data_IF_397123280489
#
_entry.id   IF_397123280489
#
_cell.length_a   1.000
_cell.length_b   1.000
_cell.length_c   1.000
_cell.angle_alpha   90.00
_cell.angle_beta   90.00
_cell.angle_gamma   90.00
#
_symmetry.space_group_name_H-M   'P 1'
#
loop_
_entity.id
_entity.type
_entity.pdbx_description
1 polymer ?
#
# COMPACT_ATOMS: atom_id res chain seq x y z
N UNK A 1 -47.23 -2.48 -68.57
CA UNK A 1 -47.92 -3.36 -67.28
C UNK A 1 -46.26 -3.02 -66.54
N UNK A 2 -45.18 -3.69 -67.08
CA UNK A 2 -43.52 -3.97 -66.81
C UNK A 2 -43.14 -2.80 -66.31
N UNK A 3 -42.76 -1.92 -66.75
CA UNK A 3 -42.63 -0.18 -66.13
C UNK A 3 -43.32 0.15 -64.37
N UNK A 4 -44.63 0.23 -64.75
CA UNK A 4 -45.51 0.35 -63.38
C UNK A 4 -44.99 -0.74 -62.09
N UNK A 5 -44.48 -1.94 -62.58
CA UNK A 5 -44.65 -3.31 -61.23
C UNK A 5 -43.19 -2.81 -60.81
N UNK A 6 -41.90 -2.39 -61.68
CA UNK A 6 -40.80 -2.29 -61.14
C UNK A 6 -40.38 -0.20 -60.57
N UNK A 7 -41.33 0.41 -61.17
CA UNK A 7 -41.47 1.39 -59.69
C UNK A 7 -42.43 1.14 -58.48
N UNK A 8 -43.12 0.16 -58.72
CA UNK A 8 -44.00 -0.30 -57.53
C UNK A 8 -42.84 -0.88 -56.45
N UNK A 9 -42.44 -1.74 -56.91
CA UNK A 9 -40.87 -2.99 -56.45
C UNK A 9 -40.02 -1.79 -55.77
N UNK A 10 -39.38 -0.67 -56.07
CA UNK A 10 -38.35 0.19 -56.03
C UNK A 10 -39.45 1.07 -54.51
N UNK A 11 -40.43 1.37 -55.20
CA UNK A 11 -40.97 2.13 -53.75
C UNK A 11 -41.17 1.48 -52.34
N UNK A 12 -41.36 0.19 -52.94
CA UNK A 12 -41.52 -1.18 -51.74
C UNK A 12 -40.00 -1.61 -50.93
N UNK A 13 -39.32 -1.22 -52.02
CA UNK A 13 -37.69 -1.40 -51.62
C UNK A 13 -37.29 -0.26 -50.79
N UNK A 14 -37.82 1.09 -51.23
CA UNK A 14 -37.41 2.34 -50.49
C UNK A 14 -38.07 2.43 -49.09
N UNK A 15 -39.36 2.05 -49.00
CA UNK A 15 -40.03 1.70 -47.27
C UNK A 15 -39.47 0.87 -46.60
N UNK A 16 -38.88 -0.02 -46.81
CA UNK A 16 -38.45 -1.55 -46.46
C UNK A 16 -37.16 -1.18 -45.97
N UNK A 17 -36.24 -0.36 -46.43
CA UNK A 17 -35.10 0.12 -45.86
C UNK A 17 -35.08 1.12 -45.52
N UNK A 18 -36.20 2.18 -44.82
CA UNK A 18 -36.26 3.31 -44.36
C UNK A 18 -36.67 2.51 -42.85
N UNK A 19 -37.33 1.68 -42.75
CA UNK A 19 -37.81 0.54 -41.54
C UNK A 19 -36.52 0.02 -40.73
N UNK A 20 -35.57 0.35 -41.00
CA UNK A 20 -34.09 -0.16 -40.78
C UNK A 20 -33.99 1.12 -39.19
N UNK A 21 -34.53 0.49 -37.71
CA UNK A 21 -34.10 1.23 -36.61
C UNK A 21 -32.95 1.82 -36.20
N UNK A 22 -32.70 1.99 -35.29
CA UNK A 22 -31.20 2.78 -34.85
C UNK A 22 -30.70 1.38 -34.50
N UNK A 23 -29.59 0.63 -34.72
CA UNK A 23 -28.83 -0.12 -34.27
C UNK A 23 -27.96 0.52 -33.04
N UNK A 24 -28.26 0.53 -31.74
CA UNK A 24 -27.78 0.67 -30.79
C UNK A 24 -25.71 -0.15 -30.43
N UNK A 25 -25.08 0.25 -31.54
CA UNK A 25 -23.80 -0.43 -31.14
C UNK A 25 -22.75 0.44 -30.45
N UNK A 26 -23.65 0.71 -29.05
CA UNK A 26 -21.94 1.22 -28.51
C UNK A 26 -22.45 1.31 -26.65
N UNK A 27 -22.72 -0.60 -26.83
CA UNK A 27 -22.53 -0.88 -25.16
C UNK A 27 -21.26 -0.82 -25.07
N UNK A 28 -20.65 -0.27 -23.65
CA UNK A 28 -19.34 -0.09 -23.75
C UNK A 28 -19.45 -1.12 -21.98
N UNK A 29 -18.97 -2.13 -22.00
CA UNK A 29 -18.77 -3.23 -20.77
C UNK A 29 -17.65 -2.74 -20.08
N UNK A 30 -17.86 -2.99 -18.98
CA UNK A 30 -15.88 -2.48 -17.95
C UNK A 30 -16.01 -3.80 -17.35
N UNK A 31 -15.53 -4.78 -17.00
CA UNK A 31 -15.15 -5.45 -15.91
C UNK A 31 -13.67 -5.03 -15.13
N UNK A 32 -13.67 -4.81 -14.10
CA UNK A 32 -12.70 -4.35 -13.15
C UNK A 32 -12.54 -5.49 -11.90
N UNK A 33 -11.53 -5.95 -11.37
CA UNK A 33 -11.07 -6.97 -10.36
C UNK A 33 -10.24 -6.46 -9.51
N UNK A 34 -10.37 -6.21 -8.36
CA UNK A 34 -9.18 -5.41 -7.60
C UNK A 34 -8.79 -7.19 -6.47
N UNK A 35 -7.62 -7.30 -6.59
CA UNK A 35 -7.22 -8.63 -5.54
C UNK A 35 -7.53 -8.48 -4.06
N UNK A 36 -7.40 -9.13 -3.61
CA UNK A 36 -7.56 -9.56 -2.10
C UNK A 36 -6.42 -8.61 -1.35
N UNK A 37 -6.54 -8.09 -0.11
CA UNK A 37 -5.75 -7.30 0.55
C UNK A 37 -5.50 -8.26 1.79
N UNK A 38 -3.72 -8.78 1.90
CA UNK A 38 -3.49 -9.99 2.19
C UNK A 38 -2.92 -9.40 4.16
N UNK A 39 -3.44 -9.71 4.75
CA UNK A 39 -2.55 -9.61 6.31
C UNK A 39 -2.05 -10.74 6.83
N UNK A 40 -0.94 -10.23 7.73
CA UNK A 40 0.00 -11.64 8.39
C UNK A 40 0.20 -11.05 9.16
N UNK A 41 0.39 -11.57 10.72
CA UNK A 41 0.41 -11.43 12.09
C UNK A 41 0.96 -12.22 12.30
N UNK A 42 2.30 -11.98 13.14
CA UNK A 42 3.17 -12.64 14.18
C UNK A 42 3.55 -11.53 15.36
N UNK A 43 4.04 -12.24 16.15
CA UNK A 43 4.74 -12.39 17.78
C UNK A 43 6.09 -11.67 17.05
N UNK A 44 7.34 -11.00 17.68
CA UNK A 44 8.27 -10.18 17.84
C UNK A 44 9.57 -11.33 17.88
N UNK A 45 9.10 -13.11 17.38
CA UNK A 45 10.06 -13.96 17.73
C UNK A 45 9.98 -14.65 16.16
N UNK A 46 8.19 -14.35 14.92
CA UNK A 46 8.25 -14.50 13.93
C UNK A 46 7.04 -16.19 14.07
N UNK A 47 6.56 -16.34 15.68
CA UNK A 47 5.65 -17.26 15.61
C UNK A 47 4.24 -16.35 15.34
N UNK A 48 3.53 -17.20 13.96
CA UNK A 48 2.60 -16.97 13.64
C UNK A 48 1.30 -16.53 14.74
N UNK A 49 0.52 -15.47 14.94
CA UNK A 49 -0.16 -15.39 15.36
C UNK A 49 -1.66 -16.14 14.91
N UNK A 50 -1.79 -17.04 15.11
CA UNK A 50 -2.92 -17.73 14.64
C UNK A 50 -4.12 -17.24 15.59
N UNK A 51 -5.67 -17.73 14.94
CA UNK A 51 -6.43 -18.13 15.88
C UNK A 51 -7.07 -16.62 16.35
N UNK A 52 -6.09 -15.21 15.69
CA UNK A 52 -6.46 -14.21 16.23
C UNK A 52 -7.57 -13.45 15.53
N UNK A 53 -7.91 -12.49 16.24
CA UNK A 53 -9.35 -11.68 16.03
C UNK A 53 -9.02 -10.42 15.39
N UNK A 54 -9.54 -10.42 13.93
CA UNK A 54 -9.10 -9.49 12.75
C UNK A 54 -10.28 -8.43 13.29
N UNK A 55 -9.74 -7.04 13.24
CA UNK A 55 -11.29 -5.91 12.90
C UNK A 55 -10.04 -5.10 12.21
N UNK A 56 -11.34 -4.81 10.86
CA UNK A 56 -10.90 -3.48 9.59
C UNK A 56 -11.96 -2.43 9.92
N UNK A 57 -11.38 -1.22 9.51
CA UNK A 57 -12.57 -0.22 10.01
C UNK A 57 -11.76 0.40 8.29
N UNK A 58 -12.90 1.24 7.61
CA UNK A 58 -12.61 1.80 6.56
C UNK A 58 -11.91 3.47 6.94
N UNK A 59 -11.46 4.22 5.91
CA UNK A 59 -11.08 5.68 5.65
C UNK A 59 -11.73 6.41 6.72
N UNK A 60 -12.94 6.18 6.99
CA UNK A 60 -14.35 7.14 7.60
C UNK A 60 -14.46 6.28 9.14
N UNK A 61 -13.85 5.56 9.80
CA UNK A 61 -13.46 4.45 10.56
C UNK A 61 -14.17 3.75 10.93
N UNK A 62 -15.56 3.87 9.76
CA UNK A 62 -16.74 2.71 10.66
C UNK A 62 -16.37 0.99 10.23
N UNK A 63 -16.66 0.52 10.79
CA UNK A 63 -16.43 -1.58 10.94
C UNK A 63 -16.54 -1.47 9.18
N UNK A 64 -15.39 -2.27 8.66
CA UNK A 64 -15.92 -2.64 7.23
C UNK A 64 -15.95 -4.11 7.67
N UNK A 65 -14.81 -5.13 8.28
CA UNK A 65 -15.62 -6.37 8.24
C UNK A 65 -14.52 -6.87 9.23
N UNK A 66 -14.92 -8.09 10.15
CA UNK A 66 -14.28 -8.86 11.44
C UNK A 66 -13.92 -10.03 10.59
N UNK A 67 -12.93 -10.43 11.16
CA UNK A 67 -12.55 -12.15 10.76
C UNK A 67 -11.68 -12.85 11.99
N UNK A 68 -10.73 -13.89 11.34
CA UNK A 68 -9.48 -14.57 11.74
C UNK A 68 -8.86 -15.02 11.19
N UNK A 69 -7.62 -15.23 11.76
CA UNK A 69 -6.35 -15.67 11.36
C UNK A 69 -6.45 -16.84 11.10
N UNK A 70 -5.74 -17.60 10.15
CA UNK A 70 -5.73 -19.03 9.76
C UNK A 70 -4.39 -19.45 10.90
N UNK A 71 -3.66 -20.85 10.69
CA UNK A 71 -2.63 -21.29 11.43
C UNK A 71 -1.25 -21.10 11.11
N UNK A 72 -1.45 -20.19 9.81
CA UNK A 72 0.04 -19.40 9.64
C UNK A 72 0.21 -17.67 9.84
N UNK A 73 -1.28 -17.83 10.91
CA UNK A 73 -1.56 -16.07 11.14
C UNK A 73 -1.99 -14.92 10.01
N UNK A 74 -2.15 -16.04 8.85
CA UNK A 74 -3.13 -14.97 7.30
C UNK A 74 -4.48 -14.59 7.61
N UNK A 75 -4.33 -13.57 7.16
CA UNK A 75 -6.24 -13.39 6.48
C UNK A 75 -6.33 -12.24 5.49
N UNK A 76 -7.44 -12.54 4.91
CA UNK A 76 -7.00 -11.93 3.21
C UNK A 76 -8.86 -11.03 3.25
N UNK A 77 -9.06 -10.03 2.73
CA UNK A 77 -9.88 -9.43 2.50
C UNK A 77 -10.04 -8.86 1.62
N UNK A 78 -11.35 -8.94 0.37
CA UNK A 78 -11.82 -7.47 -0.67
C UNK A 78 -11.60 -6.18 -0.35
N UNK A 79 -11.20 -5.55 -1.38
CA UNK A 79 -11.04 -4.16 -1.00
C UNK A 79 -12.66 -3.35 -1.22
N UNK A 80 -12.88 -2.89 -0.88
CA UNK A 80 -14.21 -1.99 -1.27
C UNK A 80 -13.84 -0.51 -2.07
N UNK A 81 -14.58 -0.73 -3.28
CA UNK A 81 -14.56 0.10 -4.15
C UNK A 81 -14.47 1.95 -3.62
N UNK A 82 -13.99 2.43 -3.63
CA UNK A 82 -13.84 4.06 -3.15
C UNK A 82 -13.29 4.49 -2.00
N UNK A 83 -12.64 3.44 -1.45
CA UNK A 83 -12.09 3.38 -0.08
C UNK A 83 -10.40 3.34 -0.38
N UNK A 84 -9.93 4.50 -0.12
CA UNK A 84 -8.72 4.50 -0.24
C UNK A 84 -7.41 3.88 0.76
N UNK A 85 -8.03 3.57 1.91
CA UNK A 85 -7.35 3.66 3.21
C UNK A 85 -7.76 2.70 4.56
N UNK A 86 -6.92 1.37 4.97
CA UNK A 86 -8.06 0.51 6.05
C UNK A 86 -7.08 0.68 7.00
N UNK A 87 -7.81 0.68 8.17
CA UNK A 87 -7.46 0.43 9.33
C UNK A 87 -7.38 -1.15 10.01
N UNK A 88 -6.56 -1.71 10.06
CA UNK A 88 -6.63 -3.02 10.49
C UNK A 88 -5.88 -3.59 11.80
N UNK A 89 -6.80 -3.56 12.80
CA UNK A 89 -6.60 -4.42 13.98
C UNK A 89 -6.76 -5.89 14.23
N UNK A 90 -5.55 -6.37 14.81
CA UNK A 90 -5.43 -7.98 15.02
C UNK A 90 -5.40 -7.72 16.75
N UNK A 91 -6.24 -9.07 17.12
CA UNK A 91 -6.26 -9.15 18.64
C UNK A 91 -5.91 -10.25 19.23
N UNK A 92 -4.72 -11.02 19.86
CA UNK A 92 -4.19 -12.15 20.01
C UNK A 92 -5.36 -13.00 20.98
N UNK A 93 -5.65 -14.13 20.55
CA UNK A 93 -6.71 -14.84 21.70
C UNK A 93 -5.62 -15.73 22.43
N UNK A 94 -4.52 -16.32 22.06
CA UNK A 94 -3.82 -16.72 23.04
C UNK A 94 -2.67 -16.15 23.85
N UNK A 95 -2.76 -15.19 23.96
CA UNK A 95 -1.83 -14.45 24.59
C UNK A 95 -2.53 -13.19 24.67
N UNK A 96 -3.18 -13.10 25.41
CA UNK A 96 -4.24 -11.86 25.93
C UNK A 96 -3.16 -10.65 26.39
N UNK A 97 -3.77 -9.41 25.49
CA UNK A 97 -3.28 -8.31 25.76
C UNK A 97 -2.27 -7.68 24.79
N UNK A 98 -1.79 -8.55 24.17
CA UNK A 98 -0.99 -8.59 22.39
C UNK A 98 -2.19 -8.47 21.42
N UNK A 99 -2.02 -6.96 21.09
CA UNK A 99 -2.66 -5.98 20.07
C UNK A 99 -1.74 -5.66 18.95
N UNK A 100 -1.86 -5.75 17.86
CA UNK A 100 -0.98 -4.75 15.99
C UNK A 100 -1.76 -4.06 15.77
N UNK A 101 -1.79 -3.18 15.39
CA UNK A 101 -2.45 -2.28 14.07
C UNK A 101 -1.73 -1.52 13.39
N UNK A 102 -2.43 -1.73 12.10
CA UNK A 102 -1.79 -0.74 11.09
C UNK A 102 -2.33 -0.47 9.93
N UNK A 103 -2.31 0.62 8.84
CA UNK A 103 -3.11 1.44 8.20
C UNK A 103 -2.24 0.90 6.84
N UNK A 104 -3.27 0.37 6.15
CA UNK A 104 -2.96 -0.34 4.36
C UNK A 104 -3.79 1.23 3.55
N UNK A 105 -2.83 1.82 2.61
CA UNK A 105 -3.37 2.68 1.90
C UNK A 105 -3.08 1.77 0.32
N UNK A 106 -4.28 1.98 -0.11
CA UNK A 106 -4.73 1.29 -1.53
C UNK A 106 -3.75 2.54 -2.37
N UNK A 107 -3.42 3.83 -2.77
CA UNK A 107 -2.38 4.42 -3.12
C UNK A 107 -1.16 3.65 -3.54
N UNK A 108 -0.78 3.24 -2.23
CA UNK A 108 0.93 2.78 -1.46
C UNK A 108 1.39 1.66 -1.95
N UNK A 109 0.37 0.21 -2.67
CA UNK A 109 0.78 -0.90 -3.18
C UNK A 109 1.58 -1.17 -4.25
N UNK A 110 2.70 -0.29 -4.40
CA UNK A 110 4.02 -1.35 -4.75
C UNK A 110 4.87 -1.09 -3.52
N UNK A 111 4.93 -2.40 -3.68
CA UNK A 111 5.70 -3.13 -2.47
C UNK A 111 6.32 -2.48 -1.39
N UNK A 112 6.43 -2.48 -0.06
CA UNK A 112 6.88 -1.87 0.99
C UNK A 112 6.90 -2.54 2.37
N UNK A 113 7.57 -3.58 2.50
CA UNK A 113 8.59 -4.19 3.94
C UNK A 113 8.17 -2.88 4.71
N UNK A 114 7.79 -3.28 5.76
CA UNK A 114 7.88 -1.97 6.76
C UNK A 114 9.51 -2.09 7.16
N UNK A 115 10.22 -1.10 7.40
CA UNK A 115 11.27 -0.33 8.18
C UNK A 115 10.99 0.92 8.58
N UNK A 116 10.76 1.19 9.96
CA UNK A 116 10.00 2.20 10.57
C UNK A 116 11.00 3.35 10.39
N UNK A 117 10.70 4.93 10.23
CA UNK A 117 11.01 6.22 11.03
C UNK A 117 12.23 6.88 10.00
N UNK A 118 12.01 7.65 9.56
CA UNK A 118 12.64 9.16 9.59
C UNK A 118 12.57 9.78 8.18
N UNK A 119 11.99 10.97 7.73
CA UNK A 119 11.97 11.67 6.95
C UNK A 119 13.32 12.02 6.14
N UNK A 120 13.90 12.03 5.44
CA UNK A 120 14.89 12.03 4.91
C UNK A 120 15.25 11.52 3.52
N UNK A 121 15.29 11.95 2.29
CA UNK A 121 15.69 10.70 1.31
C UNK A 121 16.89 9.69 1.73
N UNK A 122 16.47 8.61 1.36
CA UNK A 122 17.09 7.34 2.14
C UNK A 122 18.79 7.59 1.50
N UNK A 123 19.54 7.92 2.44
CA UNK A 123 21.10 8.25 1.55
C UNK A 123 21.74 6.66 1.76
N UNK A 124 22.14 6.00 0.89
CA UNK A 124 23.15 5.12 0.32
C UNK A 124 23.68 4.55 1.19
N UNK A 125 23.54 3.39 1.86
CA UNK A 125 24.52 2.66 2.59
C UNK A 125 25.87 3.34 2.82
N UNK A 126 26.41 3.41 1.90
CA UNK A 126 27.61 4.13 1.60
C UNK A 126 27.78 5.39 2.34
N UNK A 127 26.87 5.88 2.24
CA UNK A 127 27.09 7.47 2.42
C UNK A 127 27.07 7.83 4.40
N UNK A 128 25.82 6.32 4.56
CA UNK A 128 25.73 6.66 6.29
C UNK A 128 27.15 5.68 6.65
N UNK A 129 27.39 4.86 6.16
CA UNK A 129 28.84 4.19 6.99
C UNK A 129 30.03 6.02 7.11
N UNK A 130 30.32 6.55 5.67
CA UNK A 130 30.88 7.25 5.40
C UNK A 130 30.69 8.84 6.97
N UNK A 131 29.32 8.82 6.64
CA UNK A 131 29.23 10.04 7.84
C UNK A 131 29.23 10.17 9.15
N UNK A 132 29.18 8.30 9.60
CA UNK A 132 29.21 7.48 10.90
C UNK A 132 30.49 7.83 11.38
N UNK A 133 31.52 7.29 10.48
CA UNK A 133 33.02 7.37 10.43
C UNK A 133 33.30 8.65 10.41
N UNK A 134 33.25 9.65 10.19
CA UNK A 134 33.59 10.77 10.01
C UNK A 134 33.33 11.96 11.09
N UNK A 135 32.08 11.29 11.85
CA UNK A 135 31.06 11.55 13.03
C UNK A 135 32.47 10.91 14.60
N UNK A 136 33.17 10.07 14.07
CA UNK A 136 33.75 9.65 15.56
C UNK A 136 35.13 9.97 15.03
N UNK A 137 35.66 10.16 14.01
CA UNK A 137 37.31 11.06 13.36
C UNK A 137 37.13 12.65 14.16
N UNK A 138 36.14 12.89 13.86
CA UNK A 138 35.54 14.50 14.23
C UNK A 138 35.70 14.48 15.73
N UNK A 139 34.56 13.65 16.55
CA UNK A 139 34.88 13.53 18.13
C UNK A 139 36.37 13.48 18.53
N UNK A 140 36.79 12.09 18.34
CA UNK A 140 38.52 11.60 18.57
C UNK A 140 39.33 13.11 18.54
N UNK A 141 39.32 13.88 17.04
CA UNK A 141 40.45 14.32 16.75
C UNK A 141 39.95 15.67 17.64
N UNK A 142 38.50 16.17 18.58
CA UNK A 142 38.61 17.26 19.01
C UNK A 142 38.88 16.76 20.34
N UNK A 143 38.49 15.98 20.92
CA UNK A 143 38.82 15.57 22.09
C UNK A 143 40.59 15.29 22.64
N UNK A 144 41.27 15.01 21.14
CA UNK A 144 42.84 14.93 21.43
C UNK A 144 43.68 15.93 21.36
N UNK A 145 42.97 17.23 20.50
CA UNK A 145 43.20 18.51 20.51
C UNK A 145 43.07 19.19 21.93
N UNK A 146 42.02 19.02 22.25
CA UNK A 146 41.64 19.70 23.68
C UNK A 146 42.68 19.48 24.42
N UNK A 147 42.88 18.11 24.65
CA UNK A 147 43.72 17.19 25.56
C UNK A 147 45.56 17.80 25.49
N UNK A 148 45.36 17.73 24.63
CA UNK A 148 47.05 18.48 24.05
C UNK A 148 47.08 19.91 24.56
N UNK A 149 46.29 20.97 24.18
CA UNK A 149 45.64 21.88 25.01
C UNK A 149 45.83 21.85 26.29
N UNK A 150 44.76 21.72 27.08
CA UNK A 150 45.32 21.18 28.37
C UNK A 150 46.53 20.62 28.98
N UNK A 151 46.98 19.80 28.07
CA UNK A 151 48.62 19.15 28.57
C UNK A 151 49.64 20.57 28.86
N UNK A 152 49.39 21.19 27.41
CA UNK A 152 50.44 22.19 27.27
C UNK A 152 50.40 23.35 28.41
N UNK A 153 48.89 23.41 29.02
CA UNK A 153 48.69 24.62 30.18
C UNK A 153 49.10 24.15 31.40
N UNK A 154 49.43 22.86 31.41
CA UNK A 154 49.32 22.22 33.17
C UNK A 154 51.00 22.37 33.01
N UNK A 155 51.91 21.73 31.95
CA UNK A 155 53.09 21.37 31.87
C UNK A 155 54.45 22.08 31.30
N UNK A 156 53.41 23.28 30.60
CA UNK A 156 54.55 23.80 29.19
C UNK A 156 54.57 25.62 30.14
N UNK A 157 54.26 25.69 31.71
CA UNK A 157 55.15 27.10 32.10
C UNK A 157 56.19 26.68 33.16
N UNK A 158 57.42 26.85 32.16
CA UNK A 158 58.41 26.75 32.88
C UNK A 158 59.41 27.80 31.96
#
# INVERSE_FOLDING_TARGET
MRRRLIYLILVLLFLFLSSAGGVSAHRLHIHHQIGAIEIKAYYGGGTPCRDANVTIYDDEGNLYMEGVTDESGEFSFPPKIGVDEYRVVVESTHMVGHRGETMINMSSSGGGGGAAGGAGGEMPLYVRIAAGLGYLLALGGAAAAYSGWKMKKRYGGG
#
